data_IF_200919682532
#
_entry.id   IF_200919682532
#
_cell.length_a   1.000
_cell.length_b   1.000
_cell.length_c   1.000
_cell.angle_alpha   90.00
_cell.angle_beta   90.00
_cell.angle_gamma   90.00
#
_symmetry.space_group_name_H-M   'P 1'
#
loop_
_entity.id
_entity.type
_entity.pdbx_description
1 polymer ?
#
# COMPACT_ATOMS: atom_id res chain seq x y z
N UNK A 1 -16.07 7.89 18.48
CA UNK A 1 -16.43 6.34 16.93
C UNK A 1 -15.65 7.41 15.71
N UNK A 2 -15.55 6.38 14.73
CA UNK A 2 -14.95 6.67 13.50
C UNK A 2 -15.31 5.73 12.35
N UNK A 3 -16.36 5.41 12.64
CA UNK A 3 -17.05 5.26 11.62
C UNK A 3 -18.61 4.59 11.91
N UNK A 4 -19.64 5.01 10.91
CA UNK A 4 -21.01 5.07 11.35
C UNK A 4 -21.39 3.74 10.77
N UNK A 5 -22.44 2.73 11.56
CA UNK A 5 -23.35 1.41 10.65
C UNK A 5 -24.53 2.27 11.33
N UNK A 6 -25.57 2.46 10.29
CA UNK A 6 -26.98 2.48 10.08
C UNK A 6 -27.32 1.13 9.78
N UNK A 7 -28.05 0.52 10.76
CA UNK A 7 -29.06 -0.38 10.25
C UNK A 7 -30.41 -0.68 10.62
N UNK A 8 -31.09 -0.95 9.65
CA UNK A 8 -32.70 -0.13 9.24
C UNK A 8 -33.50 -1.58 9.88
N UNK A 9 -33.45 -2.06 10.60
CA UNK A 9 -34.10 -2.79 11.26
C UNK A 9 -35.72 -2.81 10.82
N UNK A 10 -36.10 -1.97 10.21
CA UNK A 10 -37.64 -1.61 9.65
C UNK A 10 -37.56 -0.53 8.86
N UNK A 11 -38.80 0.05 7.73
CA UNK A 11 -38.93 0.90 6.90
C UNK A 11 -37.97 2.81 7.71
N UNK A 12 -38.21 2.63 8.90
CA UNK A 12 -37.50 3.85 9.56
C UNK A 12 -37.84 5.59 8.75
N UNK A 13 -37.29 6.60 9.81
CA UNK A 13 -37.75 7.78 9.69
C UNK A 13 -36.08 8.25 8.43
N UNK A 14 -36.41 8.27 7.62
CA UNK A 14 -35.59 8.45 6.50
C UNK A 14 -34.99 9.44 7.09
N UNK A 15 -35.24 10.77 7.03
CA UNK A 15 -34.88 11.81 7.23
C UNK A 15 -33.40 12.05 8.46
N UNK A 16 -34.25 11.14 9.48
CA UNK A 16 -33.45 11.10 10.92
C UNK A 16 -32.11 10.69 10.53
N UNK A 17 -32.15 9.37 9.76
CA UNK A 17 -30.65 8.00 9.73
C UNK A 17 -30.13 9.18 8.26
N UNK A 18 -30.55 9.77 7.48
CA UNK A 18 -29.56 10.44 6.60
C UNK A 18 -29.24 11.68 7.42
N UNK A 19 -29.82 12.21 7.99
CA UNK A 19 -29.27 13.81 9.06
C UNK A 19 -28.38 13.29 9.52
N UNK A 20 -28.34 12.28 10.27
CA UNK A 20 -27.25 11.77 11.35
C UNK A 20 -25.90 10.90 10.76
N UNK A 21 -26.63 10.33 9.48
CA UNK A 21 -24.81 10.27 8.15
C UNK A 21 -24.33 11.57 7.92
N UNK A 22 -24.99 12.87 7.10
CA UNK A 22 -24.95 13.78 6.37
C UNK A 22 -23.92 14.37 8.27
N UNK A 23 -24.31 14.28 9.59
CA UNK A 23 -23.54 15.14 10.28
C UNK A 23 -22.51 14.65 10.84
N UNK A 24 -22.44 13.64 10.25
CA UNK A 24 -21.18 12.33 11.10
C UNK A 24 -20.13 12.36 10.30
N UNK A 25 -18.96 12.84 10.69
CA UNK A 25 -17.43 13.16 10.10
C UNK A 25 -16.83 11.87 10.13
N UNK A 26 -16.94 10.96 9.03
CA UNK A 26 -16.38 9.79 9.27
C UNK A 26 -17.02 8.82 8.06
N UNK A 27 -16.07 7.60 7.66
CA UNK A 27 -16.63 6.98 6.64
C UNK A 27 -18.16 6.07 7.41
N UNK A 28 -18.95 6.19 6.41
CA UNK A 28 -20.62 5.17 6.73
C UNK A 28 -21.33 4.36 6.36
N UNK A 29 -21.83 3.32 6.64
CA UNK A 29 -22.60 2.09 6.23
C UNK A 29 -23.53 2.45 6.14
N UNK A 30 -24.65 2.09 5.08
CA UNK A 30 -25.76 1.34 5.58
C UNK A 30 -26.12 -0.29 5.18
N UNK A 31 -26.87 -0.68 6.04
CA UNK A 31 -27.41 -1.89 5.80
C UNK A 31 -28.70 -2.45 6.56
N UNK A 32 -29.32 -3.29 5.91
CA UNK A 32 -31.21 -3.06 6.57
C UNK A 32 -31.12 -4.68 6.64
N UNK A 33 -32.24 -5.39 7.86
CA UNK A 33 -32.46 -6.43 7.87
C UNK A 33 -33.50 -7.07 6.56
N UNK A 34 -33.42 -8.50 6.67
CA UNK A 34 -34.41 -9.15 5.35
C UNK A 34 -35.01 -9.82 6.55
N UNK A 35 -36.16 -10.72 5.98
CA UNK A 35 -37.32 -11.16 6.76
C UNK A 35 -36.94 -12.83 6.90
N UNK A 36 -36.68 -12.84 8.53
CA UNK A 36 -35.53 -14.68 8.22
C UNK A 36 -36.61 -15.74 8.52
N UNK A 37 -38.12 -15.43 8.93
CA UNK A 37 -39.16 -16.35 9.73
C UNK A 37 -40.60 -16.15 8.49
N UNK A 38 -40.72 -17.16 8.00
CA UNK A 38 -42.58 -17.26 8.21
C UNK A 38 -43.44 -17.88 9.32
N UNK A 39 -44.95 -17.46 9.55
CA UNK A 39 -45.78 -17.70 9.97
C UNK A 39 -46.67 -18.64 9.61
N UNK A 40 -46.77 -20.50 9.82
CA UNK A 40 -48.11 -20.74 8.84
C UNK A 40 -48.16 -20.51 7.36
N UNK A 41 -46.67 -20.45 6.85
CA UNK A 41 -46.43 -20.42 5.47
C UNK A 41 -46.67 -19.18 5.13
N UNK A 42 -47.15 -18.18 5.65
CA UNK A 42 -47.71 -16.73 4.75
C UNK A 42 -46.45 -15.71 6.08
N UNK A 43 -46.38 -14.51 5.82
CA UNK A 43 -45.66 -13.11 6.67
C UNK A 43 -46.18 -13.31 8.07
N UNK A 44 -45.06 -13.11 8.71
CA UNK A 44 -45.24 -12.89 10.14
C UNK A 44 -45.78 -11.10 10.32
N UNK A 45 -47.04 -11.41 11.51
CA UNK A 45 -47.54 -9.96 11.72
C UNK A 45 -46.89 -9.16 12.12
N UNK A 46 -46.63 -7.61 11.76
CA UNK A 46 -45.15 -7.29 12.55
C UNK A 46 -44.02 -7.26 12.27
N UNK A 47 -43.83 -7.98 10.68
CA UNK A 47 -42.95 -7.62 9.87
C UNK A 47 -42.30 -6.45 9.62
N UNK A 48 -41.35 -6.40 9.90
CA UNK A 48 -40.51 -4.94 9.10
C UNK A 48 -40.80 -4.62 7.86
N UNK A 49 -40.23 -3.68 7.07
CA UNK A 49 -40.53 -3.08 5.98
C UNK A 49 -38.99 -2.47 5.62
N UNK A 50 -38.15 -3.22 6.02
CA UNK A 50 -36.76 -2.87 5.82
C UNK A 50 -36.08 -2.51 4.43
N UNK A 51 -36.61 -3.41 3.55
CA UNK A 51 -36.51 -3.68 2.22
C UNK A 51 -36.59 -2.24 1.46
N UNK A 52 -37.68 -1.34 1.34
CA UNK A 52 -38.41 0.01 1.18
C UNK A 52 -37.23 0.85 1.89
N UNK A 53 -37.23 0.17 3.36
CA UNK A 53 -36.34 1.23 3.75
C UNK A 53 -35.22 1.35 3.39
N UNK A 54 -34.77 0.54 3.06
CA UNK A 54 -32.69 0.53 2.31
C UNK A 54 -33.04 1.30 1.13
N UNK A 55 -34.36 1.48 0.02
CA UNK A 55 -34.28 2.35 -1.05
C UNK A 55 -34.85 4.13 -0.86
N UNK A 56 -35.78 3.91 0.29
CA UNK A 56 -36.13 5.40 0.78
C UNK A 56 -34.40 6.17 1.17
N UNK A 57 -34.10 5.10 2.29
CA UNK A 57 -32.90 5.52 2.49
C UNK A 57 -31.59 6.23 1.76
N UNK A 58 -30.99 5.23 1.20
CA UNK A 58 -30.16 5.84 0.04
C UNK A 58 -30.66 6.82 -1.02
N UNK A 59 -31.84 6.60 -1.76
CA UNK A 59 -32.99 7.90 -2.66
C UNK A 59 -32.10 9.04 -1.54
N UNK A 60 -32.29 9.28 -0.23
CA UNK A 60 -32.30 10.61 0.66
C UNK A 60 -31.12 10.87 0.77
N UNK A 61 -30.07 9.74 1.50
CA UNK A 61 -28.60 10.38 0.97
C UNK A 61 -28.29 10.94 -0.23
N UNK A 62 -28.60 10.57 -1.15
CA UNK A 62 -27.99 10.85 -2.89
C UNK A 62 -28.62 12.63 -3.22
N UNK A 63 -29.74 12.79 -2.67
CA UNK A 63 -30.75 14.17 -2.45
C UNK A 63 -30.07 15.23 -2.07
N UNK A 64 -28.60 14.16 -0.50
CA UNK A 64 -28.35 15.52 0.20
C UNK A 64 -26.75 15.22 0.02
N UNK A 65 -26.62 14.67 -1.06
CA UNK A 65 -24.88 14.65 -1.73
C UNK A 65 -24.08 13.68 -0.46
N UNK A 66 -24.39 12.87 0.72
CA UNK A 66 -23.95 12.01 1.46
C UNK A 66 -23.81 10.52 0.83
N UNK A 67 -22.16 10.76 0.45
CA UNK A 67 -21.97 9.56 0.37
C UNK A 67 -21.54 8.29 1.60
N UNK A 68 -22.13 7.19 1.41
CA UNK A 68 -22.13 5.85 2.53
C UNK A 68 -21.98 4.97 1.55
N UNK A 69 -21.07 4.08 2.04
CA UNK A 69 -20.57 2.06 1.90
C UNK A 69 -22.15 1.69 1.83
N UNK A 70 -22.51 1.08 0.90
CA UNK A 70 -23.98 0.30 0.49
C UNK A 70 -23.08 -1.30 0.05
N UNK A 71 -23.60 -1.96 0.80
CA UNK A 71 -22.87 -3.75 -0.09
C UNK A 71 -23.36 -3.73 -1.46
N UNK A 72 -23.08 -4.47 -1.58
CA UNK A 72 -23.58 -5.27 -3.20
C UNK A 72 -25.18 -5.57 -2.96
N UNK A 73 -25.07 -6.41 -1.68
CA UNK A 73 -26.83 -6.69 -1.35
C UNK A 73 -27.21 -6.06 0.01
N UNK A 74 -27.32 -5.18 0.40
CA UNK A 74 -27.40 -4.38 1.42
C UNK A 74 -28.50 -4.89 2.68
N UNK A 75 -29.16 -5.96 2.24
CA UNK A 75 -30.24 -6.77 3.05
C UNK A 75 -29.97 -7.76 3.44
N UNK A 76 -29.85 -8.47 4.93
CA UNK A 76 -29.82 -9.76 5.31
C UNK A 76 -29.93 -10.16 6.40
N UNK A 77 -30.34 -11.25 7.11
CA UNK A 77 -30.18 -12.02 8.15
C UNK A 77 -28.79 -11.62 9.01
N UNK A 78 -29.19 -11.34 10.36
CA UNK A 78 -28.17 -11.28 11.55
C UNK A 78 -26.74 -11.31 11.34
N UNK A 79 -26.51 -12.87 10.98
CA UNK A 79 -25.29 -13.25 10.70
C UNK A 79 -24.90 -12.69 8.78
N UNK A 80 -25.50 -12.17 8.27
CA UNK A 80 -24.93 -11.63 6.70
C UNK A 80 -24.86 -10.28 7.03
N UNK A 81 -25.22 -9.43 7.91
CA UNK A 81 -25.21 -7.86 8.44
C UNK A 81 -23.94 -8.31 9.01
N UNK A 82 -23.83 -9.28 9.82
CA UNK A 82 -22.68 -9.16 10.56
C UNK A 82 -21.14 -9.18 9.54
N UNK A 83 -21.15 -10.04 8.77
CA UNK A 83 -19.97 -10.31 7.86
C UNK A 83 -20.03 -8.96 6.84
N UNK A 84 -21.25 -7.80 6.17
CA UNK A 84 -21.26 -6.75 5.97
C UNK A 84 -20.70 -5.77 6.34
N UNK A 85 -20.65 -6.00 7.73
CA UNK A 85 -19.86 -5.06 8.79
C UNK A 85 -18.34 -5.71 8.91
N UNK A 86 -17.91 -6.85 8.41
CA UNK A 86 -16.37 -7.12 8.92
C UNK A 86 -15.94 -6.58 7.35
N UNK A 87 -16.56 -6.92 6.22
CA UNK A 87 -16.24 -6.45 5.10
C UNK A 87 -16.00 -4.60 5.03
N UNK A 88 -16.74 -4.28 5.70
CA UNK A 88 -16.99 -3.00 5.64
C UNK A 88 -15.34 -1.97 6.56
N UNK A 89 -15.10 -2.82 7.68
CA UNK A 89 -13.68 -2.88 8.56
C UNK A 89 -12.52 -2.05 7.89
N UNK A 90 -12.16 -2.94 6.85
CA UNK A 90 -11.34 -2.10 5.98
C UNK A 90 -11.23 -0.88 5.29
N UNK A 91 -12.47 -1.07 4.66
CA UNK A 91 -12.63 0.40 4.13
C UNK A 91 -12.34 1.76 4.99
N UNK A 92 -13.43 1.50 5.98
CA UNK A 92 -14.01 2.59 7.41
C UNK A 92 -12.69 2.83 7.71
N UNK A 93 -11.37 2.19 8.00
CA UNK A 93 -9.86 1.99 8.46
C UNK A 93 -9.21 2.64 7.35
N UNK A 94 -9.35 2.29 5.86
CA UNK A 94 -8.19 3.33 5.35
C UNK A 94 -8.94 4.08 4.96
N UNK A 95 -10.39 5.08 4.76
CA UNK A 95 -11.41 6.17 4.64
C UNK A 95 -10.66 7.13 5.84
N UNK A 96 -10.78 6.51 7.03
CA UNK A 96 -10.11 7.57 8.37
C UNK A 96 -8.60 7.36 8.37
N UNK A 97 -7.78 6.90 7.65
CA UNK A 97 -6.65 6.49 7.95
C UNK A 97 -6.04 7.34 6.91
N UNK A 98 -6.56 7.45 5.64
CA UNK A 98 -6.22 8.76 4.24
C UNK A 98 -6.19 10.23 4.91
N UNK A 99 -7.81 10.57 5.56
CA UNK A 99 -8.10 11.60 6.83
C UNK A 99 -6.88 12.19 7.78
N UNK A 100 -6.28 11.16 8.27
CA UNK A 100 -4.94 11.37 9.16
C UNK A 100 -3.84 10.89 8.46
N UNK A 101 -3.83 11.00 7.29
CA UNK A 101 -2.22 10.66 6.24
C UNK A 101 -1.41 12.27 6.35
N UNK A 102 -0.24 12.30 6.40
CA UNK A 102 0.78 13.22 5.98
C UNK A 102 1.92 12.40 5.43
N UNK A 103 2.15 12.73 3.57
CA UNK A 103 3.09 12.06 3.33
C UNK A 103 4.36 13.30 3.60
N UNK A 104 5.56 12.60 3.69
CA UNK A 104 6.84 13.89 3.89
C UNK A 104 7.66 13.07 2.62
N UNK A 105 8.07 14.25 1.65
CA UNK A 105 8.87 13.84 1.02
C UNK A 105 10.43 14.89 0.70
N UNK A 106 11.29 13.83 0.58
CA UNK A 106 12.58 14.45 0.50
C UNK A 106 13.21 14.23 -1.28
N UNK A 107 13.21 15.85 -1.63
CA UNK A 107 13.82 16.25 -3.46
C UNK A 107 12.45 16.33 -3.92
N UNK A 108 13.12 16.97 -5.41
CA UNK A 108 12.00 16.37 -6.17
C UNK A 108 12.67 14.56 -6.22
N UNK A 109 11.84 14.28 -7.80
CA UNK A 109 12.03 13.09 -8.07
C UNK A 109 12.96 13.15 -9.38
N UNK A 110 14.30 11.89 -9.14
CA UNK A 110 14.83 11.65 -9.81
C UNK A 110 14.73 12.16 -11.66
N UNK A 111 15.67 13.08 -12.35
CA UNK A 111 15.76 13.63 -13.43
C UNK A 111 14.55 13.06 -14.90
N UNK A 112 14.89 11.79 -14.83
CA UNK A 112 13.85 10.89 -16.30
C UNK A 112 12.65 10.37 -15.65
N UNK A 113 12.29 10.21 -14.35
CA UNK A 113 11.17 9.81 -13.57
C UNK A 113 9.72 10.59 -13.46
N UNK A 114 9.25 11.06 -14.76
CA UNK A 114 8.45 12.04 -15.21
C UNK A 114 7.05 11.45 -14.15
N UNK A 115 6.63 10.30 -14.79
CA UNK A 115 5.36 9.80 -14.07
C UNK A 115 5.29 9.59 -12.26
N UNK A 116 6.71 10.03 -11.37
CA UNK A 116 6.88 10.08 -10.15
C UNK A 116 6.16 11.91 -10.00
N UNK A 117 5.90 12.27 -10.67
CA UNK A 117 5.76 14.05 -10.54
C UNK A 117 4.37 13.96 -10.63
N UNK A 118 3.45 13.66 -10.40
CA UNK A 118 2.22 13.75 -10.46
C UNK A 118 1.38 14.57 -9.63
N UNK A 119 0.31 15.79 -10.24
CA UNK A 119 -0.09 16.41 -9.17
C UNK A 119 -0.24 15.88 -7.93
N UNK A 120 -0.18 16.90 -6.84
CA UNK A 120 -0.47 16.41 -5.20
C UNK A 120 -1.61 17.37 -4.67
N UNK A 121 -1.97 18.63 -6.04
CA UNK A 121 -3.32 18.96 -5.30
C UNK A 121 -4.61 18.00 -5.31
N UNK A 122 -4.85 17.15 -5.87
CA UNK A 122 -5.69 16.09 -5.93
C UNK A 122 -5.52 15.21 -4.45
N UNK A 123 -4.65 15.43 -4.00
CA UNK A 123 -4.43 14.42 -2.46
C UNK A 123 -4.71 15.01 -0.98
N UNK A 124 -5.12 16.80 -1.63
CA UNK A 124 -5.97 17.78 -0.23
C UNK A 124 -7.45 17.51 -0.45
N UNK A 125 -7.87 17.15 -1.71
CA UNK A 125 -8.98 16.32 -1.67
C UNK A 125 -9.68 14.70 -0.83
N UNK A 126 -8.51 14.32 -0.65
CA UNK A 126 -8.56 13.14 0.04
C UNK A 126 -8.42 13.38 1.51
N UNK A 127 -7.91 14.54 1.80
CA UNK A 127 -7.55 15.05 3.34
C UNK A 127 -6.10 14.47 3.96
N UNK A 128 -5.48 14.04 2.69
CA UNK A 128 -3.80 13.88 2.80
C UNK A 128 -3.26 15.05 2.75
N UNK A 129 -2.50 15.11 3.74
CA UNK A 129 -1.41 16.70 4.16
C UNK A 129 0.00 16.23 3.12
N UNK A 130 0.62 16.77 2.19
CA UNK A 130 2.09 16.74 1.61
C UNK A 130 2.94 18.25 2.51
N UNK A 131 4.31 17.38 2.75
CA UNK A 131 5.26 18.03 3.33
C UNK A 131 6.11 17.68 2.20
N UNK A 132 6.56 18.77 1.89
CA UNK A 132 7.98 18.72 0.71
C UNK A 132 8.92 19.47 1.06
N UNK A 133 10.12 18.48 1.40
CA UNK A 133 11.66 18.72 2.22
C UNK A 133 12.38 18.65 1.19
N UNK A 134 14.00 18.99 1.08
CA UNK A 134 15.37 18.62 0.51
C UNK A 134 15.63 18.03 1.04
N UNK A 135 16.78 17.26 0.01
CA UNK A 135 17.14 15.95 0.71
C UNK A 135 18.61 16.54 1.32
N UNK A 136 18.95 18.27 1.41
CA UNK A 136 19.80 18.52 2.35
C UNK A 136 19.54 18.59 3.60
N UNK A 137 18.17 19.10 3.49
CA UNK A 137 17.63 18.95 5.04
C UNK A 137 17.80 17.34 5.84
N UNK A 138 17.48 16.56 5.07
CA UNK A 138 17.73 15.43 5.52
C UNK A 138 18.72 14.65 5.77
N UNK A 139 20.27 15.27 5.16
CA UNK A 139 21.66 14.94 5.36
C UNK A 139 21.86 15.85 6.35
N UNK A 140 21.30 16.74 6.81
CA UNK A 140 21.72 18.14 7.68
C UNK A 140 21.29 17.45 9.47
N UNK A 141 19.93 16.94 9.28
CA UNK A 141 19.38 16.18 10.07
C UNK A 141 20.21 14.69 10.38
N UNK A 142 20.18 13.86 9.42
CA UNK A 142 21.45 12.95 9.74
C UNK A 142 22.88 13.31 10.39
N UNK A 143 23.30 14.46 9.94
CA UNK A 143 24.43 14.66 10.63
C UNK A 143 24.21 14.98 11.91
N UNK A 144 23.20 15.43 12.39
CA UNK A 144 22.70 15.80 13.50
C UNK A 144 22.75 14.87 14.74
N UNK A 145 22.41 13.19 14.56
CA UNK A 145 22.25 12.47 14.99
C UNK A 145 23.25 11.53 15.06
N UNK A 146 24.70 12.19 14.14
CA UNK A 146 25.70 11.47 14.79
C UNK A 146 26.33 11.24 16.65
N UNK A 147 26.59 10.02 16.62
CA UNK A 147 26.67 9.89 18.17
C UNK A 147 25.68 9.54 19.15
N UNK A 148 23.99 9.65 18.39
CA UNK A 148 23.11 9.30 19.03
C UNK A 148 22.78 7.77 20.44
N UNK A 149 22.98 8.23 21.54
CA UNK A 149 22.79 6.83 22.24
C UNK A 149 22.20 6.31 21.69
N UNK A 150 20.50 5.87 21.16
CA UNK A 150 20.08 5.02 20.66
C UNK A 150 20.75 3.88 19.49
N UNK A 151 21.51 4.41 18.91
CA UNK A 151 22.02 3.73 17.87
C UNK A 151 22.80 2.34 17.92
N UNK A 152 23.29 2.59 18.90
CA UNK A 152 23.62 0.53 19.15
C UNK A 152 22.28 -0.46 19.80
N UNK A 153 21.14 0.26 20.04
CA UNK A 153 20.01 -0.36 20.41
C UNK A 153 19.29 -0.67 19.14
N UNK A 154 19.36 0.14 18.15
CA UNK A 154 19.26 -0.23 16.70
C UNK A 154 19.43 -0.81 16.02
N UNK A 155 20.82 -1.18 16.28
CA UNK A 155 22.05 -1.88 15.68
C UNK A 155 21.77 -3.18 15.95
N UNK A 156 21.79 -3.48 16.87
CA UNK A 156 21.24 -4.76 17.89
C UNK A 156 20.39 -5.23 17.41
N UNK A 157 19.17 -4.29 17.01
CA UNK A 157 17.32 -4.83 16.78
C UNK A 157 17.92 -5.28 14.95
N UNK A 158 18.81 -4.38 14.17
CA UNK A 158 19.17 -4.50 12.59
C UNK A 158 19.75 -6.02 12.78
N UNK A 159 21.01 -6.34 13.61
CA UNK A 159 21.44 -7.50 13.46
C UNK A 159 20.66 -8.76 13.69
N UNK A 160 19.35 -8.82 14.56
CA UNK A 160 18.55 -9.84 14.89
C UNK A 160 17.57 -10.05 14.10
N UNK A 161 17.09 -8.85 13.25
CA UNK A 161 16.18 -8.92 12.07
C UNK A 161 16.64 -9.75 10.96
N UNK A 162 18.34 -9.52 10.58
CA UNK A 162 19.01 -9.87 9.29
C UNK A 162 19.48 -11.40 9.63
N UNK A 163 19.98 -11.78 10.91
CA UNK A 163 20.47 -12.97 11.22
C UNK A 163 21.60 -13.02 10.21
N UNK A 164 21.73 -14.70 10.12
CA UNK A 164 22.51 -14.33 8.71
C UNK A 164 22.79 -14.12 7.28
N UNK A 165 21.80 -13.62 7.36
CA UNK A 165 21.74 -12.53 6.60
C UNK A 165 22.52 -10.98 6.27
N UNK A 166 22.76 -11.14 7.12
CA UNK A 166 23.93 -9.83 7.66
C UNK A 166 25.10 -9.69 7.19
N UNK A 167 25.36 -9.43 5.87
CA UNK A 167 26.65 -9.86 4.98
C UNK A 167 27.46 -8.61 5.37
N UNK A 168 27.15 -7.47 5.69
CA UNK A 168 27.65 -5.90 5.84
C UNK A 168 27.32 -5.29 7.20
N UNK A 169 27.69 -6.33 8.39
CA UNK A 169 27.62 -5.99 9.55
C UNK A 169 28.45 -4.23 9.63
N UNK A 170 29.35 -3.91 9.18
CA UNK A 170 30.18 -2.55 9.18
C UNK A 170 29.63 -1.36 8.77
N UNK A 171 28.44 -1.48 7.96
CA UNK A 171 27.34 -0.39 7.71
C UNK A 171 25.99 -0.02 9.07
N UNK A 172 26.06 -1.15 9.96
CA UNK A 172 24.56 -0.80 10.60
C UNK A 172 24.67 0.22 11.23
N UNK A 173 25.79 0.55 11.76
CA UNK A 173 25.66 2.11 12.33
C UNK A 173 25.32 3.33 11.69
N UNK A 174 25.75 3.47 10.21
CA UNK A 174 25.09 4.48 9.29
C UNK A 174 23.74 3.92 9.49
N UNK A 175 23.10 2.95 9.00
CA UNK A 175 22.19 2.89 8.39
C UNK A 175 21.08 2.86 9.82
N UNK A 176 21.66 2.75 10.84
CA UNK A 176 20.89 2.71 12.23
C UNK A 176 20.46 4.47 12.84
N UNK A 177 21.29 5.22 12.46
CA UNK A 177 21.45 6.62 12.16
C UNK A 177 20.63 7.34 11.26
N UNK A 178 20.50 6.95 10.10
CA UNK A 178 19.49 7.16 9.01
C UNK A 178 17.96 6.72 9.96
N UNK A 179 18.16 5.72 10.33
CA UNK A 179 16.49 4.72 10.62
C UNK A 179 16.22 5.99 12.03
N UNK A 180 17.08 6.61 12.92
CA UNK A 180 16.52 7.02 14.08
C UNK A 180 16.05 8.71 13.61
N UNK A 181 17.09 9.26 12.63
CA UNK A 181 16.92 10.58 11.77
C UNK A 181 15.50 10.30 10.88
N UNK A 182 15.04 9.36 10.46
CA UNK A 182 13.85 9.46 9.90
C UNK A 182 12.51 8.94 10.55
N UNK A 183 12.86 8.67 12.04
CA UNK A 183 11.37 8.32 12.88
C UNK A 183 11.37 9.42 14.26
N UNK A 184 12.30 10.44 13.70
CA UNK A 184 12.41 11.67 14.78
C UNK A 184 11.89 12.65 13.46
N UNK A 185 12.41 12.87 12.67
CA UNK A 185 11.72 13.54 11.87
C UNK A 185 10.05 13.35 11.42
N UNK A 186 9.75 11.89 11.21
CA UNK A 186 8.08 11.59 11.23
C UNK A 186 7.81 12.34 12.31
N UNK A 187 8.27 12.33 13.75
CA UNK A 187 7.87 12.41 14.99
C UNK A 187 8.00 14.13 15.20
N UNK A 188 8.34 14.56 14.78
CA UNK A 188 8.76 16.20 14.99
C UNK A 188 7.62 17.12 13.74
N UNK A 189 7.50 16.22 12.41
CA UNK A 189 6.77 17.12 11.42
C UNK A 189 5.51 16.32 11.13
N UNK A 190 4.88 15.45 11.85
CA UNK A 190 3.63 14.46 11.66
C UNK A 190 2.72 15.58 11.96
N UNK A 191 2.59 16.42 13.10
CA UNK A 191 1.54 17.70 13.76
C UNK A 191 0.30 16.61 14.04
N UNK A 192 -0.97 17.17 14.00
CA UNK A 192 -2.01 16.66 14.48
C UNK A 192 -2.12 15.53 13.29
N UNK A 193 -1.84 14.84 12.14
CA UNK A 193 -1.76 13.61 11.52
C UNK A 193 -1.25 12.35 12.72
N UNK A 194 -2.50 11.44 12.48
CA UNK A 194 -2.03 9.67 12.94
C UNK A 194 -1.06 9.20 12.38
N UNK A 195 -1.15 9.23 11.16
CA UNK A 195 0.23 8.21 10.12
C UNK A 195 0.51 9.10 9.37
N UNK A 196 1.85 8.45 9.33
CA UNK A 196 2.98 9.13 7.75
C UNK A 196 3.32 8.08 7.47
N UNK A 197 3.63 8.12 5.72
CA UNK A 197 4.07 7.63 4.61
C UNK A 197 5.58 8.43 4.14
N UNK A 198 6.33 8.21 3.79
CA UNK A 198 7.43 8.87 3.03
C UNK A 198 7.84 8.89 1.47
N UNK A 199 8.24 9.61 0.88
CA UNK A 199 8.02 9.90 0.02
C UNK A 199 9.77 10.09 -0.37
N UNK A 200 11.28 8.92 -1.00
CA UNK A 200 12.46 9.35 -0.53
C UNK A 200 13.00 8.73 -2.06
N UNK A 201 14.36 9.01 -2.62
CA UNK A 201 15.40 8.61 -3.20
C UNK A 201 16.89 8.37 -2.75
N UNK A 202 17.37 7.35 -3.54
CA UNK A 202 18.22 7.05 -3.68
C UNK A 202 19.71 7.19 -4.38
N UNK A 203 19.46 7.97 -5.13
CA UNK A 203 20.35 8.83 -6.17
C UNK A 203 19.57 9.80 -7.13
N UNK A 204 20.42 10.80 -7.46
CA UNK A 204 21.96 10.47 -7.75
C UNK A 204 22.80 10.62 -6.92
N UNK A 205 22.49 11.62 -6.07
CA UNK A 205 23.40 12.01 -4.96
C UNK A 205 23.48 10.98 -3.72
N UNK A 206 22.24 10.27 -3.22
CA UNK A 206 22.17 10.53 -1.92
C UNK A 206 23.22 9.28 -1.63
N UNK A 207 23.46 7.94 -2.14
CA UNK A 207 24.76 7.54 -1.80
C UNK A 207 26.16 7.79 -1.86
N UNK A 208 26.13 9.03 -2.38
CA UNK A 208 27.65 9.31 -1.97
C UNK A 208 28.02 10.52 -1.32
N UNK A 209 26.66 10.98 -0.60
CA UNK A 209 26.42 11.91 0.64
C UNK A 209 26.35 11.23 1.87
N UNK A 210 25.66 9.93 2.05
CA UNK A 210 25.55 9.27 3.37
C UNK A 210 25.76 8.04 3.29
N UNK A 211 26.74 7.68 1.75
CA UNK A 211 27.74 6.65 1.97
C UNK A 211 27.22 5.50 2.52
N UNK A 212 26.30 5.38 1.86
CA UNK A 212 24.84 3.69 1.75
C UNK A 212 23.68 4.08 0.84
N UNK A 213 22.95 3.34 0.41
CA UNK A 213 21.73 3.34 -0.02
C UNK A 213 20.93 2.85 1.29
N UNK A 214 19.58 3.22 1.13
CA UNK A 214 18.55 3.67 2.12
C UNK A 214 17.62 2.24 2.40
N UNK A 215 17.72 1.51 1.22
CA UNK A 215 16.62 0.18 0.72
C UNK A 215 16.37 -0.43 2.15
N UNK A 216 17.03 -1.07 2.94
CA UNK A 216 16.98 -1.64 3.89
C UNK A 216 16.08 -0.54 5.46
N UNK A 217 16.71 0.23 5.47
CA UNK A 217 16.17 0.71 6.20
C UNK A 217 14.52 1.80 5.77
N UNK A 218 13.96 1.69 4.64
CA UNK A 218 13.05 2.01 3.97
C UNK A 218 11.94 1.00 4.43
N UNK A 219 12.67 -0.55 3.73
CA UNK A 219 11.94 -1.80 4.28
C UNK A 219 11.46 -1.87 5.43
N UNK A 220 12.31 -1.38 6.67
CA UNK A 220 12.47 -1.44 7.70
C UNK A 220 11.34 -0.33 8.69
N UNK A 221 11.41 0.73 7.74
CA UNK A 221 9.88 1.29 7.98
C UNK A 221 8.99 0.85 8.05
N UNK A 222 8.51 0.36 6.75
CA UNK A 222 7.74 -0.06 6.07
C UNK A 222 6.77 -1.17 7.11
N UNK A 223 7.94 -2.46 6.96
CA UNK A 223 6.79 -3.34 8.40
C UNK A 223 6.89 -2.55 9.73
N UNK A 224 7.48 -1.16 9.85
CA UNK A 224 6.98 -0.17 11.08
C UNK A 224 5.28 0.17 10.65
N UNK A 225 4.77 0.22 9.64
CA UNK A 225 3.48 0.87 9.33
C UNK A 225 4.05 2.26 9.14
N UNK A 226 5.03 2.58 8.62
CA UNK A 226 5.69 3.63 7.86
C UNK A 226 6.33 3.49 6.81
N UNK A 227 5.07 2.94 5.68
CA UNK A 227 5.37 2.83 4.22
C UNK A 227 6.65 4.13 3.50
N UNK A 228 7.69 3.55 3.39
CA UNK A 228 8.84 4.34 2.02
C UNK A 228 8.65 4.11 0.86
N UNK A 229 8.23 5.06 0.02
CA UNK A 229 8.52 4.67 -1.67
C UNK A 229 9.65 5.51 -2.21
N UNK A 230 10.42 4.68 -3.08
CA UNK A 230 11.17 5.31 -3.93
C UNK A 230 10.90 6.19 -4.62
N UNK A 231 11.95 6.79 -5.71
CA UNK A 231 11.88 8.21 -6.57
C UNK A 231 10.67 9.07 -5.96
N UNK A 232 10.79 9.09 -5.11
CA UNK A 232 10.03 10.44 -4.21
C UNK A 232 8.48 10.13 -4.67
N UNK A 233 7.89 9.11 -4.69
CA UNK A 233 6.63 8.76 -6.03
C UNK A 233 5.57 8.99 -4.25
N UNK A 234 5.51 10.08 -4.59
CA UNK A 234 4.22 10.15 -3.66
C UNK A 234 2.74 9.34 -3.77
N UNK A 235 2.50 9.11 -4.67
CA UNK A 235 1.41 8.34 -5.19
C UNK A 235 1.83 6.83 -4.65
N UNK A 236 3.09 6.51 -5.00
CA UNK A 236 3.66 5.22 -4.62
C UNK A 236 3.24 5.12 -2.94
N UNK A 237 3.77 5.76 -2.63
CA UNK A 237 4.00 6.06 -0.62
C UNK A 237 2.42 6.02 -0.32
N UNK A 238 1.29 6.82 -0.90
CA UNK A 238 0.01 6.78 -0.92
C UNK A 238 -1.00 5.26 -0.65
N UNK A 239 -0.05 4.36 -1.96
CA UNK A 239 -0.68 3.41 -2.45
C UNK A 239 -0.41 2.31 -1.60
N UNK A 240 0.96 2.61 -0.89
CA UNK A 240 1.61 1.29 -0.20
C UNK A 240 0.79 1.60 1.44
N UNK A 241 0.40 2.78 1.58
CA UNK A 241 0.18 3.84 2.87
C UNK A 241 -1.59 2.66 2.68
N UNK A 242 -2.35 2.94 1.80
CA UNK A 242 -3.90 2.72 1.52
C UNK A 242 -3.57 0.78 2.14
N UNK A 243 -2.80 -0.19 1.11
CA UNK A 243 -2.53 -1.69 1.21
C UNK A 243 -2.42 -2.09 2.82
N UNK A 244 -1.50 -1.04 3.77
CA UNK A 244 -0.94 -1.37 4.57
C UNK A 244 -1.90 -1.31 5.62
N UNK A 245 -3.02 0.23 5.38
CA UNK A 245 -3.76 0.01 7.01
C UNK A 245 -4.94 -1.07 6.54
N UNK A 246 -5.23 -1.82 4.99
CA UNK A 246 -6.23 -2.84 4.53
C UNK A 246 -5.92 -3.50 4.77
N UNK A 247 -4.47 -4.12 4.82
CA UNK A 247 -4.27 -5.40 5.07
C UNK A 247 -3.76 -5.72 6.27
N UNK A 248 -3.45 -4.84 7.35
CA UNK A 248 -2.74 -4.22 8.17
C UNK A 248 -1.14 -5.45 8.58
N UNK A 249 -0.68 -5.23 7.46
CA UNK A 249 0.41 -6.00 7.52
C UNK A 249 1.33 -4.89 6.30
N UNK A 250 2.63 -5.44 6.43
CA UNK A 250 3.83 -4.71 5.33
C UNK A 250 3.45 -4.83 3.80
N UNK A 251 3.31 -4.11 2.87
CA UNK A 251 3.13 -3.88 1.49
C UNK A 251 4.54 -3.87 1.12
N UNK A 252 4.64 -3.88 -0.52
CA UNK A 252 6.12 -3.23 -1.42
C UNK A 252 5.40 -2.66 -2.12
N UNK A 253 6.39 -1.63 -2.81
CA UNK A 253 6.30 -1.10 -3.86
C UNK A 253 7.19 -2.25 -4.97
N UNK A 254 6.71 -2.40 -5.95
CA UNK A 254 7.47 -2.72 -7.33
C UNK A 254 6.92 -2.60 -8.54
N UNK A 255 8.79 -2.59 -9.68
CA UNK A 255 8.25 -2.45 -10.73
C UNK A 255 7.93 -3.25 -11.37
N UNK A 256 6.91 -3.33 -12.41
CA UNK A 256 6.55 -4.10 -13.42
C UNK A 256 7.71 -4.36 -14.81
N UNK A 257 8.53 -5.09 -14.30
CA UNK A 257 9.86 -4.93 -14.79
C UNK A 257 10.20 -5.89 -16.05
N UNK A 258 10.25 -6.97 -15.89
CA UNK A 258 10.37 -7.88 -17.18
C UNK A 258 9.08 -8.74 -17.37
N UNK A 259 9.22 -9.09 -18.55
CA UNK A 259 8.79 -10.41 -19.00
C UNK A 259 9.81 -11.71 -18.41
N UNK A 260 8.70 -12.95 -17.69
CA UNK A 260 9.26 -14.02 -17.45
C UNK A 260 10.05 -15.02 -19.06
N UNK A 261 11.60 -15.04 -18.90
CA UNK A 261 11.76 -15.32 -19.88
C UNK A 261 10.94 -16.71 -20.55
N UNK A 262 11.51 -16.98 -21.87
CA UNK A 262 10.62 -18.20 -22.54
C UNK A 262 10.93 -19.64 -21.85
N UNK A 263 12.40 -20.02 -21.59
CA UNK A 263 12.93 -20.84 -21.04
C UNK A 263 12.45 -21.20 -19.67
N UNK A 264 12.32 -20.01 -18.19
CA UNK A 264 12.32 -20.09 -17.11
C UNK A 264 10.97 -20.38 -17.21
N UNK A 265 10.13 -19.65 -18.05
CA UNK A 265 8.32 -20.10 -18.49
C UNK A 265 8.11 -21.72 -18.20
N UNK A 266 9.30 -21.80 -19.63
CA UNK A 266 8.71 -23.48 -19.74
C UNK A 266 8.85 -24.34 -18.88
N UNK A 267 10.29 -24.25 -18.13
CA UNK A 267 11.04 -25.08 -17.57
C UNK A 267 10.02 -24.91 -15.79
N UNK A 268 9.45 -24.21 -15.40
CA UNK A 268 9.13 -23.49 -13.91
C UNK A 268 7.63 -23.84 -13.99
N UNK A 269 6.96 -22.85 -14.81
CA UNK A 269 5.11 -22.61 -14.92
C UNK A 269 4.41 -23.40 -15.69
N UNK A 270 4.84 -23.64 -16.95
CA UNK A 270 4.15 -23.96 -18.00
C UNK A 270 3.55 -25.67 -17.51
N UNK A 271 2.33 -25.99 -17.80
CA UNK A 271 2.19 -26.98 -17.13
C UNK A 271 1.65 -27.22 -15.51
N UNK A 272 2.48 -26.56 -14.47
CA UNK A 272 2.33 -26.14 -13.49
C UNK A 272 1.44 -25.76 -12.78
N UNK A 273 0.99 -24.55 -13.70
CA UNK A 273 0.17 -23.41 -12.60
C UNK A 273 -0.85 -23.34 -14.13
N UNK A 274 -1.85 -22.53 -13.70
CA UNK A 274 -2.65 -22.10 -14.77
C UNK A 274 -2.34 -20.74 -15.50
N UNK A 275 -1.93 -20.53 -15.46
CA UNK A 275 -1.11 -19.35 -16.30
C UNK A 275 -0.35 -19.59 -17.49
N UNK A 276 -0.41 -18.47 -18.43
CA UNK A 276 0.19 -18.30 -20.00
C UNK A 276 1.25 -17.68 -19.74
N UNK A 277 2.64 -17.58 -20.31
CA UNK A 277 3.37 -16.62 -20.17
C UNK A 277 3.40 -14.95 -20.00
N UNK A 278 2.31 -14.82 -20.53
CA UNK A 278 1.61 -13.44 -20.80
C UNK A 278 1.01 -13.02 -19.57
N UNK A 279 0.44 -14.12 -18.57
CA UNK A 279 -0.09 -13.51 -17.27
C UNK A 279 1.16 -13.14 -16.18
N UNK A 280 2.14 -13.64 -16.86
CA UNK A 280 3.14 -13.31 -15.83
C UNK A 280 3.97 -12.32 -16.12
N UNK A 281 4.83 -12.08 -15.11
CA UNK A 281 5.99 -10.89 -15.00
C UNK A 281 6.76 -11.20 -14.16
N UNK A 282 8.02 -10.35 -14.24
CA UNK A 282 8.76 -10.52 -13.23
C UNK A 282 8.68 -8.66 -12.29
N UNK A 283 8.52 -9.02 -11.18
CA UNK A 283 7.96 -7.57 -10.19
C UNK A 283 9.22 -7.43 -9.11
N UNK A 284 9.91 -6.48 -9.36
CA UNK A 284 11.58 -6.47 -8.82
C UNK A 284 11.36 -4.73 -8.36
N UNK A 285 12.03 -4.75 -7.11
CA UNK A 285 12.79 -3.56 -6.60
C UNK A 285 14.25 -3.83 -6.17
N UNK A 286 15.08 -2.20 -6.12
CA UNK A 286 15.76 -2.54 -5.32
C UNK A 286 16.47 -3.15 -4.15
N UNK A 287 15.60 -3.91 -3.54
CA UNK A 287 15.01 -3.94 -2.00
C UNK A 287 14.90 -3.09 -1.05
N UNK A 288 13.55 -2.77 -1.24
CA UNK A 288 12.97 -1.97 -0.11
C UNK A 288 12.40 -2.81 0.17
N UNK A 289 11.49 -4.29 -0.35
CA UNK A 289 10.88 -5.33 0.51
C UNK A 289 10.91 -5.76 1.80
N UNK A 290 10.37 -5.51 2.77
CA UNK A 290 10.16 -5.90 4.38
C UNK A 290 11.02 -7.48 4.11
N UNK A 291 11.53 -7.51 5.23
CA UNK A 291 12.32 -8.82 5.12
C UNK A 291 11.84 -9.97 5.60
N UNK A 292 10.53 -9.75 6.32
CA UNK A 292 9.50 -10.60 6.80
C UNK A 292 8.48 -11.69 5.50
N UNK A 293 8.29 -10.55 4.36
CA UNK A 293 7.60 -10.84 3.10
C UNK A 293 9.03 -11.67 1.72
N UNK A 294 10.13 -11.78 2.29
CA UNK A 294 11.22 -12.55 1.77
C UNK A 294 11.25 -13.53 2.17
N UNK A 295 11.64 -14.65 0.99
CA UNK A 295 11.55 -16.00 1.50
C UNK A 295 13.06 -16.53 2.23
N UNK A 296 13.87 -15.68 1.76
CA UNK A 296 15.24 -15.23 2.66
C UNK A 296 15.71 -13.74 2.44
N UNK A 297 16.93 -13.24 2.53
CA UNK A 297 16.86 -12.10 2.56
C UNK A 297 18.28 -11.86 3.32
N UNK A 298 19.56 -10.84 2.45
CA UNK A 298 20.65 -10.47 2.37
C UNK A 298 21.11 -9.19 2.09
N UNK A 299 21.65 -8.97 3.27
CA UNK A 299 21.39 -7.58 3.22
C UNK A 299 23.66 -7.64 1.90
N UNK A 300 23.27 -6.55 0.82
CA UNK A 300 24.33 -6.74 0.17
C UNK A 300 24.41 -5.13 -0.44
N UNK A 301 25.14 -4.91 -1.80
CA UNK A 301 25.34 -3.70 -2.27
C UNK A 301 24.15 -3.74 -4.06
N UNK A 302 23.91 -2.38 -4.20
CA UNK A 302 23.12 -2.35 -4.92
C UNK A 302 23.67 -2.07 -6.28
N UNK A 303 23.33 -3.22 -7.22
CA UNK A 303 23.93 -3.76 -7.98
C UNK A 303 24.15 -2.77 -9.22
N UNK A 304 22.74 -2.46 -9.28
CA UNK A 304 22.82 -1.14 -10.68
C UNK A 304 23.52 0.07 -10.58
N UNK A 305 23.85 0.82 -8.98
CA UNK A 305 24.20 1.63 -8.94
C UNK A 305 25.75 1.38 -8.74
N UNK A 306 26.42 -0.13 -8.24
CA UNK A 306 27.73 -0.07 -8.43
C UNK A 306 28.47 -0.55 -9.64
N UNK A 307 27.60 -0.38 -10.96
CA UNK A 307 28.09 -0.61 -12.48
C UNK A 307 28.85 0.90 -12.11
N UNK A 308 28.48 2.30 -11.28
CA UNK A 308 28.92 3.93 -11.90
C UNK A 308 29.77 3.74 -10.77
N UNK A 309 29.37 3.19 -9.26
CA UNK A 309 29.92 3.85 -8.26
C UNK A 309 30.90 2.63 -7.34
N UNK A 310 31.48 3.28 -6.34
CA UNK A 310 32.08 2.35 -5.60
C UNK A 310 31.31 1.48 -4.82
N UNK A 311 31.33 0.54 -4.71
CA UNK A 311 30.73 -0.76 -3.68
C UNK A 311 30.45 -0.64 -2.48
N UNK A 312 31.19 0.11 -1.79
CA UNK A 312 31.01 1.07 -0.39
C UNK A 312 29.69 2.00 -0.06
N UNK A 313 29.96 2.93 -0.97
CA UNK A 313 29.03 3.66 -1.22
C UNK A 313 27.26 3.30 -1.86
N UNK A 314 27.46 1.56 -1.76
CA UNK A 314 25.91 1.45 -2.60
C UNK A 314 25.79 0.12 -1.82
N UNK A 315 25.92 0.24 -0.25
CA UNK A 315 25.29 -0.97 0.11
C UNK A 315 24.47 -0.08 1.28
N UNK A 316 23.55 -1.44 1.48
CA UNK A 316 22.46 -1.11 2.51
C UNK A 316 20.96 -1.53 1.94
N UNK A 317 21.27 -2.27 0.76
CA UNK A 317 20.29 -3.07 0.20
C UNK A 317 19.68 -4.63 0.56
N UNK A 318 18.61 -4.85 0.41
CA UNK A 318 17.99 -6.40 1.43
C UNK A 318 17.69 -7.10 -0.05
N UNK A 319 18.75 -8.02 -0.02
CA UNK A 319 18.34 -8.75 -1.48
C UNK A 319 17.71 -10.53 -0.79
N UNK A 320 16.39 -11.04 -1.73
CA UNK A 320 15.75 -12.01 -1.83
C UNK A 320 14.67 -11.85 -2.45
N UNK A 321 14.33 -13.42 -3.14
CA UNK A 321 12.88 -13.96 -3.61
C UNK A 321 11.96 -13.73 -2.75
N UNK A 322 10.54 -12.91 -3.34
CA UNK A 322 9.79 -12.21 -2.92
C UNK A 322 8.71 -13.76 -2.25
N UNK A 323 8.52 -13.72 -1.02
CA UNK A 323 7.87 -15.06 -0.62
C UNK A 323 6.37 -15.14 -1.32
N UNK A 324 5.91 -16.77 -2.06
CA UNK A 324 5.28 -17.10 -2.37
C UNK A 324 4.12 -17.16 -2.09
N UNK A 325 3.03 -16.63 -2.82
CA UNK A 325 1.39 -16.57 -2.19
C UNK A 325 0.72 -16.14 -3.09
N UNK A 326 -0.57 -15.81 -2.49
CA UNK A 326 -1.82 -14.81 -3.09
C UNK A 326 -1.33 -12.76 -3.18
N UNK A 327 -1.52 -12.13 -4.00
CA UNK A 327 -1.28 -11.01 -4.04
C UNK A 327 -2.66 -10.25 -4.29
N UNK A 328 -2.74 -8.82 -3.93
CA UNK A 328 -3.45 -7.85 -4.44
C UNK A 328 -2.52 -6.73 -4.80
N UNK A 329 -2.39 -6.50 -6.45
CA UNK A 329 -1.58 -5.58 -7.37
C UNK A 329 -2.57 -4.24 -7.28
N UNK A 330 -1.96 -3.08 -7.12
CA UNK A 330 -2.41 -2.08 -7.06
C UNK A 330 -2.28 -0.60 -7.16
N UNK A 331 -2.31 0.31 -7.76
CA UNK A 331 -2.11 1.39 -7.73
C UNK A 331 -3.14 2.58 -7.45
N UNK A 332 -3.34 4.07 -6.72
CA UNK A 332 -3.97 5.05 -6.93
C UNK A 332 -2.96 5.88 -7.97
N UNK A 333 -3.04 7.01 -8.80
CA UNK A 333 -2.54 7.58 -9.32
C UNK A 333 -3.46 8.73 -10.39
N UNK A 334 -2.63 9.96 -10.06
CA UNK A 334 -3.30 11.10 -10.89
C UNK A 334 -2.40 10.78 -12.40
N UNK A 335 -3.00 10.34 -13.10
CA UNK A 335 -1.71 9.86 -14.36
C UNK A 335 -2.12 11.34 -15.42
N UNK A 336 -1.45 10.87 -16.66
CA UNK A 336 -1.00 11.92 -17.39
C UNK A 336 -2.62 13.49 -17.70
N UNK A 337 -3.18 12.79 -17.83
CA UNK A 337 -4.17 13.91 -18.11
C UNK A 337 -5.50 14.02 -16.58
N UNK A 338 -4.07 14.29 -15.54
CA UNK A 338 -4.64 14.86 -14.61
C UNK A 338 -5.71 14.00 -14.03
N UNK A 339 -6.65 13.10 -14.26
CA UNK A 339 -7.46 12.50 -13.78
C UNK A 339 -6.93 11.54 -12.66
N UNK A 340 -7.41 11.34 -11.49
CA UNK A 340 -7.16 10.31 -10.27
C UNK A 340 -8.30 9.06 -10.33
N UNK A 341 -7.01 8.14 -11.06
CA UNK A 341 -7.35 6.56 -10.43
C UNK A 341 -6.79 5.88 -9.93
N UNK A 342 -7.66 4.53 -10.00
CA UNK A 342 -7.14 3.13 -9.33
C UNK A 342 -7.23 2.36 -10.05
N UNK A 343 -6.56 1.06 -10.07
CA UNK A 343 -6.76 -0.05 -10.45
C UNK A 343 -6.14 -1.05 -9.27
N UNK A 344 -6.90 -2.28 -9.87
CA UNK A 344 -7.13 -3.41 -8.83
C UNK A 344 -6.92 -4.75 -9.32
N UNK A 345 -5.82 -5.34 -9.23
CA UNK A 345 -5.52 -6.79 -9.44
C UNK A 345 -5.70 -7.73 -8.42
N UNK A 346 -5.68 -8.92 -9.09
CA UNK A 346 -5.63 -10.23 -7.90
C UNK A 346 -4.76 -11.27 -8.66
N UNK A 347 -3.82 -11.70 -7.86
CA UNK A 347 -3.11 -12.84 -8.69
C UNK A 347 -2.00 -13.40 -7.57
N UNK A 348 -0.80 -13.92 -7.57
CA UNK A 348 -0.28 -14.49 -6.73
C UNK A 348 1.48 -14.52 -7.36
N UNK A 349 2.31 -14.69 -5.99
CA UNK A 349 3.96 -14.91 -5.95
C UNK A 349 4.33 -16.46 -6.74
N UNK A 350 4.67 -16.72 -7.89
CA UNK A 350 4.81 -17.85 -7.82
C UNK A 350 6.01 -18.49 -7.13
N UNK A 351 6.39 -19.89 -6.63
CA UNK A 351 7.01 -20.09 -6.04
C UNK A 351 8.53 -20.85 -7.17
N UNK A 352 9.17 -19.88 -7.93
CA UNK A 352 9.64 -19.82 -8.80
C UNK A 352 10.95 -19.22 -8.58
N UNK A 353 12.32 -19.68 -8.42
CA UNK A 353 13.62 -19.18 -7.64
C UNK A 353 14.02 -18.17 -8.70
N UNK A 354 14.27 -16.97 -8.52
CA UNK A 354 14.83 -15.72 -9.50
C UNK A 354 15.90 -15.62 -9.77
N UNK A 355 17.05 -16.02 -8.88
CA UNK A 355 18.47 -16.48 -8.96
C UNK A 355 19.19 -14.40 -9.28
N UNK A 356 18.76 -13.97 -9.16
CA UNK A 356 18.52 -12.44 -9.66
C UNK A 356 19.08 -11.66 -7.94
N UNK A 357 19.27 -10.45 -8.19
CA UNK A 357 19.52 -9.31 -7.61
C UNK A 357 18.55 -8.47 -6.77
N UNK A 358 18.46 -7.98 -5.82
CA UNK A 358 16.82 -7.41 -5.21
C UNK A 358 15.67 -7.88 -4.68
N UNK A 359 14.95 -7.58 -4.29
CA UNK A 359 13.42 -7.58 -3.85
C UNK A 359 13.17 -8.31 -4.89
N UNK A 360 12.74 -9.39 -5.64
CA UNK A 360 12.39 -10.06 -6.85
C UNK A 360 11.52 -11.30 -6.62
N UNK A 361 10.65 -11.23 -7.88
CA UNK A 361 9.74 -12.34 -7.96
C UNK A 361 9.01 -12.55 -9.18
N UNK A 362 8.67 -13.58 -9.27
CA UNK A 362 7.91 -14.07 -10.45
C UNK A 362 6.41 -13.75 -10.27
N UNK A 363 5.99 -12.98 -10.85
CA UNK A 363 3.90 -12.71 -10.69
C UNK A 363 3.25 -13.65 -11.51
N UNK A 364 1.92 -13.77 -10.87
CA UNK A 364 0.86 -13.79 -11.98
C UNK A 364 -0.30 -13.64 -11.74
N UNK A 365 -0.80 -13.25 -12.71
CA UNK A 365 -2.16 -12.29 -13.00
C UNK A 365 -2.92 -12.41 -14.05
N UNK A 366 -4.23 -13.07 -13.68
CA UNK A 366 -4.97 -13.42 -14.79
C UNK A 366 -5.02 -12.55 -15.68
N UNK A 367 -5.22 -12.45 -16.69
CA UNK A 367 -4.98 -12.18 -18.22
C UNK A 367 -4.25 -10.42 -18.22
N UNK A 368 -3.23 -10.43 -17.29
CA UNK A 368 -1.72 -9.69 -17.49
C UNK A 368 -1.54 -8.75 -18.62
N UNK A 369 -1.79 -9.31 -19.94
CA UNK A 369 -1.62 -8.80 -21.21
C UNK A 369 -2.33 -7.92 -21.60
N UNK A 370 -3.84 -8.28 -21.00
CA UNK A 370 -4.70 -7.48 -21.44
C UNK A 370 -4.57 -6.19 -20.69
N UNK A 371 -4.32 -6.69 -19.60
CA UNK A 371 -4.08 -5.59 -18.13
C UNK A 371 -3.25 -4.61 -18.28
N UNK A 372 -2.12 -4.74 -18.85
CA UNK A 372 -0.57 -4.46 -19.10
C UNK A 372 -1.13 -3.56 -20.43
N UNK A 373 -1.82 -4.00 -21.45
CA UNK A 373 -2.26 -2.62 -22.88
C UNK A 373 -3.42 -2.25 -22.94
N UNK A 374 -4.26 -2.69 -22.04
CA UNK A 374 -5.84 -1.63 -21.31
C UNK A 374 -5.82 -0.75 -20.85
N UNK A 375 -5.03 -1.35 -19.91
CA UNK A 375 -5.43 -0.42 -18.26
C UNK A 375 -4.22 0.00 -18.17
N UNK A 376 -2.98 -0.25 -17.91
CA UNK A 376 -1.42 0.20 -17.66
C UNK A 376 -0.85 1.36 -18.66
N UNK A 377 -0.85 0.96 -20.22
CA UNK A 377 -0.45 1.88 -20.86
C UNK A 377 -1.65 2.78 -21.11
N UNK A 378 -2.40 1.89 -21.63
CA UNK A 378 -3.94 3.06 -21.86
C UNK A 378 -4.48 4.78 -20.81
N UNK A 379 -4.06 4.02 -20.07
CA UNK A 379 -4.55 5.02 -19.03
C UNK A 379 -3.30 6.14 -18.55
N UNK A 380 -1.97 5.28 -18.96
CA UNK A 380 -0.37 6.23 -18.21
C UNK A 380 -0.33 6.12 -16.93
N UNK A 381 -0.16 4.62 -16.45
CA UNK A 381 0.05 4.12 -15.07
C UNK A 381 1.72 4.08 -15.45
N UNK A 382 2.50 4.59 -14.43
CA UNK A 382 4.11 4.20 -13.94
C UNK A 382 4.11 2.64 -14.03
N UNK A 383 5.42 2.50 -14.20
CA UNK A 383 5.93 1.15 -13.92
C UNK A 383 6.03 0.78 -12.85
N UNK A 384 5.66 1.70 -11.76
CA UNK A 384 5.56 1.36 -9.99
C UNK A 384 4.05 0.69 -9.82
N UNK A 385 3.77 -0.14 -8.88
CA UNK A 385 2.55 -0.74 -8.43
C UNK A 385 2.83 -1.63 -7.52
N UNK A 386 2.39 -1.06 -5.78
CA UNK A 386 1.69 -1.76 -4.84
C UNK A 386 1.34 -3.34 -4.92
N UNK A 387 1.88 -3.30 -3.90
CA UNK A 387 1.66 -5.04 -3.50
C UNK A 387 1.45 -5.46 -2.12
N UNK A 388 0.16 -5.67 -1.66
CA UNK A 388 -0.65 -6.42 -0.38
C UNK A 388 -0.41 -7.84 -0.54
N UNK A 389 0.22 -8.37 0.29
CA UNK A 389 0.36 -9.93 0.70
C UNK A 389 -1.42 -10.86 0.86
N UNK A 390 -2.15 -11.30 -0.20
CA UNK A 390 -3.28 -11.49 0.21
C UNK A 390 -4.42 -10.83 -0.57
N UNK A 391 -5.66 -11.34 -0.80
CA UNK A 391 -6.95 -11.13 -1.18
C UNK A 391 -7.21 -9.65 -0.66
N UNK A 392 -6.98 -8.55 -0.93
CA UNK A 392 -8.15 -7.62 -0.38
C UNK A 392 -8.49 -6.57 -1.32
N UNK A 393 -8.88 -7.40 -2.93
CA UNK A 393 -9.44 -6.56 -3.92
C UNK A 393 -10.87 -5.88 -3.76
N UNK A 394 -11.58 -6.54 -2.90
CA UNK A 394 -12.99 -6.18 -2.56
C UNK A 394 -12.91 -4.95 -1.75
N UNK A 395 -11.69 -5.20 -0.90
CA UNK A 395 -11.43 -3.62 0.02
C UNK A 395 -11.02 -2.75 -0.71
N UNK A 396 -10.74 -2.07 -1.41
CA UNK A 396 -9.62 -1.50 -2.23
C UNK A 396 -10.34 -1.19 -3.48
N UNK A 397 -11.32 -1.52 -3.98
CA UNK A 397 -12.10 -1.31 -5.01
C UNK A 397 -13.41 -0.65 -3.99
#
# INVERSE_FOLDING_TARGET
CNALCVYLGNFGPEIAETMLAKNFNGPKMFIAAAEETSANGGLVQGRGDAYCGMLNASYNLKLRGVKAYIPEYPVGTAEECADMIHEFIPVATAVYALNNLKIISFGPRPNNFLACNAPINQLYNLGVEIEENSELDLFESYNNHAGDERIPAVVKSMEKELGEGNKKPEILSKLAQYALTLLDWVEAHKGSRKYVAIAGKCWPAFQTQFGFVPCYVNSRLTAMGIPVSCEVDIYGALSEFIGTVVSQDAVTLLDINNTVPADMYKESIEGKFPYTQKDTFMGFHCGNTASGKLAFCEMKYQMIMARSLQIEVTQGTLEGDIKPGDITFYRLQSTSDNVLRAYVAQGEVLPVATKSFGSIGVFAIPEMGRFYRHVLIEKNYPHHGAVAFGHFGKALF
#
